data_IF_658409656210
#
_entry.id   IF_658409656210
#
_cell.length_a   1.000
_cell.length_b   1.000
_cell.length_c   1.000
_cell.angle_alpha   90.00
_cell.angle_beta   90.00
_cell.angle_gamma   90.00
#
_symmetry.space_group_name_H-M   'P 1'
#
loop_
_entity.id
_entity.type
_entity.pdbx_description
1 polymer ?
#
# COMPACT_ATOMS: atom_id res chain seq x y z
N UNK A 1 2.58 35.13 -6.77
CA UNK A 1 1.80 34.75 -6.30
C UNK A 1 2.26 34.22 -6.42
N UNK A 2 2.30 33.98 -6.60
CA UNK A 2 1.77 33.33 -6.13
C UNK A 2 2.16 32.68 -5.93
N UNK A 3 2.10 32.21 -5.97
CA UNK A 3 2.41 31.90 -5.74
C UNK A 3 2.51 30.66 -5.41
N UNK A 4 3.51 30.80 -5.67
CA UNK A 4 3.42 30.23 -4.66
C UNK A 4 3.80 28.54 -4.88
N UNK A 5 3.07 28.22 -4.38
CA UNK A 5 2.25 27.01 -4.46
C UNK A 5 1.47 26.92 -5.55
N UNK A 6 1.09 25.80 -6.35
CA UNK A 6 1.01 25.36 -7.36
C UNK A 6 -0.87 25.50 -7.13
N UNK A 7 -1.58 26.20 -7.31
CA UNK A 7 -3.09 26.38 -6.61
C UNK A 7 -3.53 25.25 -7.05
N UNK A 8 -3.45 24.67 -8.21
CA UNK A 8 -4.61 23.51 -8.72
C UNK A 8 -4.49 22.51 -7.23
N UNK A 9 -2.89 22.37 -6.68
CA UNK A 9 -2.73 21.19 -5.85
C UNK A 9 -3.14 21.68 -4.59
N UNK A 10 -3.72 22.94 -4.08
CA UNK A 10 -4.11 23.35 -2.80
C UNK A 10 -5.62 22.70 -3.37
N UNK A 11 -5.91 23.22 -4.62
CA UNK A 11 -7.76 23.02 -4.34
C UNK A 11 -7.81 21.58 -4.59
N UNK A 12 -6.70 21.06 -5.24
CA UNK A 12 -7.23 19.39 -5.79
C UNK A 12 -6.97 18.59 -4.38
N UNK A 13 -6.31 19.19 -3.30
CA UNK A 13 -6.25 18.39 -1.79
C UNK A 13 -7.19 19.12 -1.21
N UNK A 14 -8.05 20.01 -1.22
CA UNK A 14 -9.27 20.41 -0.47
C UNK A 14 -10.52 20.19 -0.82
N UNK A 15 -10.30 19.27 -2.40
CA UNK A 15 -11.84 19.41 -3.11
C UNK A 15 -12.41 17.92 -2.67
N UNK A 16 -13.41 17.45 -2.99
CA UNK A 16 -13.93 16.13 -2.88
C UNK A 16 -13.25 14.75 -3.37
N UNK A 17 -12.91 15.51 -4.28
CA UNK A 17 -12.10 14.21 -4.91
C UNK A 17 -10.65 14.50 -4.41
N UNK A 18 -9.94 14.98 -4.52
CA UNK A 18 -8.74 15.56 -3.59
C UNK A 18 -8.80 14.61 -2.26
N UNK A 19 -9.77 14.78 -1.63
CA UNK A 19 -9.83 14.21 0.08
C UNK A 19 -10.30 12.57 -0.03
N UNK A 20 -11.16 12.29 -1.53
CA UNK A 20 -11.44 10.60 -1.71
C UNK A 20 -10.27 10.10 -1.81
N UNK A 21 -9.69 10.88 -2.70
CA UNK A 21 -8.56 9.97 -3.43
C UNK A 21 -6.96 9.52 -2.30
N UNK A 22 -6.93 11.19 -1.23
CA UNK A 22 -6.09 10.64 -0.30
C UNK A 22 -6.77 9.58 0.81
N UNK A 23 -7.75 10.09 1.05
CA UNK A 23 -8.35 8.29 1.68
C UNK A 23 -8.01 7.25 0.98
N UNK A 24 -8.92 6.97 -0.03
CA UNK A 24 -7.83 5.73 -0.35
C UNK A 24 -6.87 5.36 -0.25
N UNK A 25 -6.01 5.85 -0.69
CA UNK A 25 -4.59 6.01 -0.78
C UNK A 25 -3.95 5.50 0.72
N UNK A 26 -4.69 6.03 1.71
CA UNK A 26 -4.61 6.09 3.36
C UNK A 26 -5.18 4.62 3.62
N UNK A 27 -6.02 4.06 3.52
CA UNK A 27 -7.21 3.15 3.55
C UNK A 27 -6.02 1.73 3.15
N UNK A 28 -5.63 2.21 1.88
CA UNK A 28 -4.54 1.06 0.91
C UNK A 28 -3.39 0.71 1.99
N UNK A 29 -2.63 1.99 1.98
CA UNK A 29 -1.40 1.67 3.18
C UNK A 29 -1.76 0.36 4.55
N UNK A 30 -2.57 1.05 4.95
CA UNK A 30 -2.50 0.50 6.45
C UNK A 30 -3.08 -0.89 6.18
N UNK A 31 -4.55 -1.33 4.72
CA UNK A 31 -4.66 -2.54 4.88
C UNK A 31 -3.07 -2.76 4.30
N UNK A 32 -2.55 -3.02 3.60
CA UNK A 32 -1.40 -3.61 3.27
C UNK A 32 -0.61 -3.90 4.38
N UNK A 33 -0.37 -2.87 5.67
CA UNK A 33 -0.29 -3.46 6.78
C UNK A 33 -0.58 -4.48 7.60
N UNK A 34 -1.90 -4.49 8.00
CA UNK A 34 -2.60 -5.11 8.37
C UNK A 34 -2.55 -6.53 7.76
N UNK A 35 -2.12 -6.94 6.77
CA UNK A 35 -2.39 -8.22 5.64
C UNK A 35 -0.87 -8.51 6.07
N UNK A 36 0.32 -7.36 6.26
CA UNK A 36 1.57 -8.03 6.40
C UNK A 36 1.73 -8.75 7.87
N UNK A 37 1.24 -8.25 8.58
CA UNK A 37 1.01 -8.35 9.92
C UNK A 37 0.22 -9.68 10.28
N UNK A 38 -0.66 -10.46 9.45
CA UNK A 38 -0.59 -11.43 9.29
C UNK A 38 0.58 -12.42 9.11
N UNK A 39 1.27 -12.28 8.03
CA UNK A 39 1.87 -13.28 7.55
C UNK A 39 2.80 -12.56 6.27
N UNK A 40 3.44 -13.07 5.95
CA UNK A 40 4.31 -12.47 4.66
C UNK A 40 4.13 -12.94 3.27
N UNK A 41 3.63 -12.11 2.39
CA UNK A 41 2.84 -12.47 1.04
C UNK A 41 3.70 -11.99 -0.28
N UNK A 42 3.57 -12.59 -1.17
CA UNK A 42 4.19 -11.98 -2.17
C UNK A 42 3.13 -10.98 -2.87
N UNK A 43 3.30 -10.22 -3.79
CA UNK A 43 2.51 -9.07 -4.50
C UNK A 43 0.89 -9.74 -4.86
N UNK A 44 1.18 -10.71 -5.55
CA UNK A 44 -0.31 -11.79 -6.08
C UNK A 44 -1.30 -11.72 -4.61
N UNK A 45 -0.46 -12.30 -3.92
CA UNK A 45 -1.52 -12.56 -2.62
C UNK A 45 -1.87 -11.30 -2.18
N UNK A 46 -0.66 -10.44 -2.11
CA UNK A 46 -1.37 -8.57 -1.81
C UNK A 46 -2.46 -8.24 -1.80
N UNK A 47 -2.49 -8.00 -3.35
CA UNK A 47 -4.01 -7.83 -4.34
C UNK A 47 -4.91 -8.49 -3.96
N UNK A 48 -4.81 -9.63 -4.12
CA UNK A 48 -5.85 -10.75 -3.80
C UNK A 48 -6.44 -10.66 -2.66
N UNK A 49 -5.61 -10.38 -1.47
CA UNK A 49 -6.10 -10.57 -0.33
C UNK A 49 -7.00 -9.11 0.01
N UNK A 50 -6.32 -7.73 -0.34
CA UNK A 50 -7.15 -6.69 -0.65
C UNK A 50 -8.32 -6.50 -0.91
N UNK A 51 -8.65 -7.05 -2.27
CA UNK A 51 -10.10 -6.68 -2.80
C UNK A 51 -10.60 -7.85 -1.90
N UNK A 52 -10.53 -8.81 -1.41
CA UNK A 52 -11.12 -9.96 -0.72
C UNK A 52 -11.76 -9.24 0.65
N UNK A 53 -10.82 -8.48 1.20
CA UNK A 53 -10.96 -7.63 2.68
C UNK A 53 -11.98 -6.64 2.26
N UNK A 54 -11.80 -5.68 1.32
CA UNK A 54 -12.62 -4.64 0.71
C UNK A 54 -13.64 -5.26 0.42
N UNK A 55 -14.01 -6.25 0.27
CA UNK A 55 -15.19 -6.53 -0.61
C UNK A 55 -15.18 -6.04 -1.76
N UNK A 56 -14.06 -5.88 -2.39
CA UNK A 56 -14.02 -5.67 -3.67
C UNK A 56 -14.55 -4.17 -4.19
N UNK A 57 -14.07 -3.51 -2.95
CA UNK A 57 -14.41 -1.83 -2.77
C UNK A 57 -13.00 -1.12 -2.94
N UNK A 58 -12.06 -1.67 -3.23
CA UNK A 58 -10.67 -1.23 -2.84
C UNK A 58 -9.56 -2.32 -3.91
N UNK A 59 -9.36 -1.70 -4.68
CA UNK A 59 -8.29 -2.55 -5.28
C UNK A 59 -7.09 -1.78 -5.92
N UNK A 60 -6.42 -2.69 -6.01
CA UNK A 60 -4.60 -1.88 -6.22
C UNK A 60 -4.05 -1.64 -7.39
N UNK A 61 -4.29 -1.04 -8.43
CA UNK A 61 -3.98 -0.09 -9.73
C UNK A 61 -2.56 -0.52 -10.32
N UNK A 62 -1.26 -0.08 -8.65
CA UNK A 62 0.02 0.23 -8.97
C UNK A 62 0.20 -0.35 -7.69
N UNK A 63 0.53 -1.62 -6.81
CA UNK A 63 0.30 -2.11 -6.40
C UNK A 63 2.11 -2.20 -6.06
N UNK A 64 3.23 -1.91 -7.14
CA UNK A 64 4.27 -1.81 -6.55
C UNK A 64 4.71 -0.02 -5.92
N UNK A 65 4.01 0.73 -6.39
CA UNK A 65 3.85 1.78 -5.98
C UNK A 65 3.94 2.05 -4.30
N UNK A 66 2.73 1.50 -3.98
CA UNK A 66 2.34 1.35 -2.67
C UNK A 66 4.02 0.48 -1.86
N UNK A 67 4.02 -0.53 -2.19
CA UNK A 67 5.25 -1.56 -2.02
C UNK A 67 6.00 -0.35 -2.04
N UNK A 68 6.91 -0.22 -2.68
CA UNK A 68 8.09 1.15 -2.86
C UNK A 68 7.80 2.14 -1.99
N UNK A 69 6.53 2.59 -1.66
CA UNK A 69 6.46 4.39 -0.15
C UNK A 69 6.77 3.02 0.53
N UNK A 70 5.89 2.34 1.22
CA UNK A 70 6.13 1.59 2.61
C UNK A 70 7.66 1.43 2.61
N UNK A 71 8.00 0.74 1.89
CA UNK A 71 10.07 0.30 2.00
C UNK A 71 10.63 1.28 2.07
N UNK A 72 10.27 2.17 1.65
CA UNK A 72 11.30 3.51 1.60
C UNK A 72 11.10 4.25 3.18
N UNK A 73 9.83 3.85 3.77
CA UNK A 73 9.54 4.69 4.80
C UNK A 73 9.73 3.42 5.95
N UNK A 74 10.63 2.26 5.11
CA UNK A 74 10.88 1.10 6.54
C UNK A 74 9.48 0.55 7.03
N UNK A 75 8.17 0.60 7.01
CA UNK A 75 7.49 0.21 7.29
C UNK A 75 7.31 -1.71 7.00
N UNK A 76 7.62 -1.76 5.60
CA UNK A 76 7.63 -3.03 5.43
C UNK A 76 9.00 -3.54 4.87
N UNK A 77 9.56 -4.72 4.63
CA UNK A 77 10.80 -4.94 4.01
C UNK A 77 10.61 -6.25 3.24
N UNK A 78 11.48 -6.46 2.42
CA UNK A 78 11.97 -7.44 1.67
C UNK A 78 11.80 -9.07 2.21
N UNK A 79 11.43 -10.19 2.43
CA UNK A 79 11.11 -11.14 3.33
C UNK A 79 12.17 -12.62 2.84
N UNK A 80 12.34 -12.13 1.14
CA UNK A 80 12.98 -13.14 0.49
C UNK A 80 12.59 -13.29 -0.49
N UNK A 81 12.79 -14.38 -0.90
CA UNK A 81 12.38 -14.87 -2.60
C UNK A 81 12.08 -16.73 -2.15
N UNK A 82 11.38 -16.98 -2.73
CA UNK A 82 10.55 -18.41 -2.47
C UNK A 82 9.77 -18.69 -3.12
N UNK A 83 9.50 -20.11 -3.42
CA UNK A 83 8.37 -20.78 -4.30
C UNK A 83 6.82 -20.22 -4.04
N UNK A 84 6.13 -19.78 -4.43
CA UNK A 84 4.90 -19.38 -3.85
C UNK A 84 3.99 -20.32 -4.40
N UNK A 85 2.49 -20.76 -4.41
CA UNK A 85 1.80 -21.72 -4.06
C UNK A 85 1.32 -22.30 -5.36
N UNK A 86 1.75 -20.62 -6.90
CA UNK A 86 1.63 -21.22 -8.29
C UNK A 86 2.73 -21.74 -8.49
N UNK A 87 3.70 -22.03 -7.49
CA UNK A 87 5.10 -23.14 -8.28
C UNK A 87 6.19 -22.04 -8.66
N UNK A 88 5.70 -20.46 -8.90
CA UNK A 88 6.94 -19.42 -9.19
C UNK A 88 7.68 -18.98 -8.25
N UNK A 89 8.60 -18.93 -8.34
CA UNK A 89 9.69 -18.13 -7.52
C UNK A 89 9.55 -16.59 -7.43
N UNK A 90 8.94 -15.99 -6.09
CA UNK A 90 8.25 -14.39 -6.01
C UNK A 90 8.67 -14.02 -4.63
N UNK A 91 9.07 -12.60 -5.03
CA UNK A 91 9.73 -11.91 -3.86
C UNK A 91 8.76 -11.83 -2.53
N UNK A 92 8.82 -12.23 -1.55
CA UNK A 92 8.06 -12.05 -0.17
C UNK A 92 8.49 -10.57 0.33
N UNK A 93 7.09 -10.21 0.91
CA UNK A 93 7.10 -9.37 1.63
C UNK A 93 6.75 -9.11 3.06
N UNK A 94 7.13 -8.66 3.90
CA UNK A 94 6.85 -8.86 5.70
C UNK A 94 6.94 -7.13 6.70
N UNK A 95 5.66 -7.06 7.55
CA UNK A 95 5.80 -6.04 7.91
C UNK A 95 7.18 -5.49 8.69
N UNK A 96 7.75 -4.68 9.19
CA UNK A 96 8.65 -4.92 10.41
C UNK A 96 8.38 -3.62 11.43
N UNK A 97 9.33 -3.76 12.27
CA UNK A 97 8.66 -3.18 13.68
C UNK A 97 8.13 -2.16 13.48
N UNK A 98 8.38 -1.32 12.65
CA UNK A 98 8.01 0.32 12.59
C UNK A 98 7.07 0.49 12.09
N UNK A 99 6.51 -0.59 11.05
CA UNK A 99 5.57 -0.66 10.61
C UNK A 99 4.20 -1.15 11.65
N UNK A 100 4.39 -2.09 12.42
CA UNK A 100 3.59 -3.11 13.35
C UNK A 100 3.38 -1.50 14.22
N UNK A 101 4.05 -0.84 14.83
CA UNK A 101 4.09 0.22 15.64
C UNK A 101 3.42 1.28 14.75
N UNK A 102 3.51 1.57 13.35
CA UNK A 102 2.02 2.46 12.79
C UNK A 102 1.40 1.72 13.01
N UNK A 103 0.52 0.38 13.43
CA UNK A 103 -0.51 0.16 13.34
C UNK A 103 -1.19 0.74 14.29
#
# INVERSE_FOLDING_TARGET
>A
MSRKKDPDAILKSGTAAGLEENFKKAVSEMLLLSLLNEREMYVGEITEAMKERSNDAYSISYPYAIIYRMSRLSYIREAGRRNAADGRLRQFYGITEAGNAYL
#
